data_IF_203002600110
#
_entry.id   IF_203002600110
#
_cell.length_a   1.000
_cell.length_b   1.000
_cell.length_c   1.000
_cell.angle_alpha   90.00
_cell.angle_beta   90.00
_cell.angle_gamma   90.00
#
_symmetry.space_group_name_H-M   'P 1'
#
loop_
_entity.id
_entity.type
_entity.pdbx_description
1 polymer ?
#
# COMPACT_ATOMS: atom_id res chain seq x y z
N UNK A 1 66.39 -11.71 16.23
CA UNK A 1 65.97 -11.95 14.94
C UNK A 1 64.61 -12.54 15.26
N UNK A 2 63.29 -11.71 14.96
CA UNK A 2 62.51 -12.16 14.04
C UNK A 2 61.91 -13.96 14.30
N UNK A 3 60.42 -13.79 14.36
CA UNK A 3 59.73 -13.27 13.86
C UNK A 3 58.18 -14.46 13.77
N UNK A 4 57.00 -14.13 13.79
CA UNK A 4 56.01 -14.74 13.89
C UNK A 4 54.51 -14.44 14.29
N UNK A 5 54.23 -13.22 14.24
CA UNK A 5 53.07 -12.88 14.61
C UNK A 5 52.24 -11.96 13.61
N UNK A 6 51.62 -13.12 12.96
CA UNK A 6 50.90 -13.19 11.27
C UNK A 6 50.09 -14.72 11.21
N UNK A 7 49.15 -14.13 11.10
CA UNK A 7 48.04 -15.05 10.56
C UNK A 7 47.33 -16.20 11.97
N UNK A 8 46.48 -15.29 12.84
CA UNK A 8 45.43 -15.57 13.55
C UNK A 8 44.21 -14.64 13.37
N UNK A 9 44.53 -13.57 12.75
CA UNK A 9 43.69 -11.76 12.92
C UNK A 9 42.48 -12.28 11.68
N UNK A 10 42.64 -13.29 10.77
CA UNK A 10 41.88 -12.61 9.59
C UNK A 10 40.25 -13.69 9.80
N UNK A 11 40.32 -14.84 10.65
CA UNK A 11 39.51 -15.47 10.84
C UNK A 11 38.21 -14.60 11.88
N UNK A 12 38.80 -14.00 12.62
CA UNK A 12 37.84 -12.84 13.61
C UNK A 12 37.35 -11.73 13.17
N UNK A 13 37.90 -11.21 11.75
CA UNK A 13 36.90 -10.11 11.56
C UNK A 13 35.68 -10.72 10.46
N UNK A 14 35.44 -11.93 10.34
CA UNK A 14 34.24 -12.06 9.23
C UNK A 14 33.30 -12.33 10.04
N UNK A 15 33.34 -12.65 11.65
CA UNK A 15 32.72 -12.55 12.92
C UNK A 15 32.08 -11.13 13.26
N UNK A 16 32.82 -10.21 12.80
CA UNK A 16 32.23 -8.88 13.83
C UNK A 16 31.64 -7.79 12.73
N UNK A 17 31.11 -8.12 11.98
CA UNK A 17 30.06 -7.48 11.31
C UNK A 17 28.89 -7.14 11.33
N UNK A 18 27.93 -7.40 13.03
CA UNK A 18 27.33 -6.81 13.40
C UNK A 18 27.37 -5.18 13.51
N UNK A 19 26.27 -4.70 12.46
CA UNK A 19 26.28 -3.68 12.58
C UNK A 19 25.64 -2.99 13.77
N UNK A 20 26.47 -2.10 14.31
CA UNK A 20 26.27 -1.27 15.34
C UNK A 20 25.07 -0.51 15.06
N UNK A 21 24.05 -0.74 15.57
CA UNK A 21 23.13 0.63 15.19
C UNK A 21 23.50 1.61 16.56
N UNK A 22 24.53 2.57 16.52
CA UNK A 22 24.38 3.38 17.65
C UNK A 22 23.34 4.30 17.36
N UNK A 23 22.51 4.36 18.68
CA UNK A 23 21.27 4.38 18.49
C UNK A 23 21.47 5.99 19.61
N UNK A 24 21.79 6.67 18.44
CA UNK A 24 22.40 8.20 19.00
C UNK A 24 20.99 8.93 19.36
N UNK A 25 20.51 8.97 20.96
CA UNK A 25 19.07 9.77 21.83
C UNK A 25 18.67 11.09 20.50
N UNK A 26 19.49 11.92 19.60
CA UNK A 26 19.37 12.68 19.14
C UNK A 26 18.57 12.53 17.76
N UNK A 27 18.96 11.40 17.07
CA UNK A 27 18.05 10.76 15.89
C UNK A 27 16.61 9.76 16.35
N UNK A 28 16.69 9.70 17.36
CA UNK A 28 15.54 8.75 17.40
C UNK A 28 14.27 9.51 16.99
N UNK A 29 14.00 10.70 17.72
CA UNK A 29 12.86 11.27 16.63
C UNK A 29 13.12 11.38 15.02
N UNK A 30 13.75 11.60 14.85
CA UNK A 30 14.20 11.57 13.28
C UNK A 30 13.50 10.50 12.46
N UNK A 31 14.10 8.88 13.20
CA UNK A 31 14.01 7.79 12.97
C UNK A 31 12.71 7.12 12.98
N UNK A 32 12.01 7.56 14.68
CA UNK A 32 10.61 7.37 14.64
C UNK A 32 9.85 8.04 13.36
N UNK A 33 9.87 9.26 12.98
CA UNK A 33 9.50 9.63 12.06
C UNK A 33 9.41 9.31 10.51
N UNK A 34 10.67 8.87 10.30
CA UNK A 34 10.90 7.82 9.20
C UNK A 34 10.08 6.65 9.39
N UNK A 35 10.44 5.91 10.21
CA UNK A 35 9.32 4.61 10.62
C UNK A 35 8.19 4.77 10.41
N UNK A 36 7.35 6.11 10.65
CA UNK A 36 5.92 6.35 10.80
C UNK A 36 5.42 6.79 8.99
N UNK A 37 6.78 7.54 8.09
CA UNK A 37 6.46 7.49 6.75
C UNK A 37 6.32 6.52 6.07
N UNK A 38 7.04 5.53 6.40
CA UNK A 38 7.08 4.18 5.92
C UNK A 38 5.76 3.44 5.79
N UNK A 39 4.93 3.71 7.30
CA UNK A 39 3.57 2.30 7.45
C UNK A 39 2.82 3.69 6.67
N UNK A 40 3.00 5.03 6.16
CA UNK A 40 1.83 5.46 5.50
C UNK A 40 1.86 5.18 4.05
N UNK A 41 2.69 4.52 3.76
CA UNK A 41 2.20 3.70 2.25
C UNK A 41 2.01 3.00 1.48
N UNK A 42 0.80 2.46 2.95
CA UNK A 42 -0.58 1.87 2.15
C UNK A 42 -1.79 2.78 1.82
N UNK A 43 -1.13 4.46 1.46
CA UNK A 43 -2.36 5.00 0.97
C UNK A 43 -2.69 4.13 -0.42
N UNK A 44 -3.33 3.70 -0.79
CA UNK A 44 -3.98 3.47 -1.70
C UNK A 44 -4.15 4.58 -2.92
N UNK A 45 -3.77 5.03 -3.82
CA UNK A 45 -3.88 6.23 -4.33
C UNK A 45 -5.01 6.06 -4.77
N UNK A 46 -6.04 6.58 -4.04
CA UNK A 46 -7.50 7.15 -4.41
C UNK A 46 -7.27 7.57 -5.66
N UNK A 47 -7.76 7.17 -7.07
CA UNK A 47 -7.37 7.95 -8.09
C UNK A 47 -7.72 9.29 -7.48
N UNK A 48 -6.86 10.51 -7.77
CA UNK A 48 -7.29 12.12 -7.57
C UNK A 48 -8.38 12.53 -8.51
N UNK A 49 -9.72 12.40 -8.92
CA UNK A 49 -11.20 12.49 -9.19
C UNK A 49 -10.29 14.82 -9.39
N UNK A 50 -9.73 14.43 -10.64
CA UNK A 50 -9.58 15.33 -11.10
C UNK A 50 -11.00 16.34 -11.23
N UNK A 51 -11.45 17.07 -10.23
CA UNK A 51 -12.85 17.74 -10.68
C UNK A 51 -13.82 17.29 -11.79
N UNK A 52 -14.10 16.04 -11.74
CA UNK A 52 -15.10 15.15 -12.20
C UNK A 52 -16.10 14.81 -11.59
N UNK A 53 -17.41 15.26 -12.28
CA UNK A 53 -18.72 14.78 -11.52
C UNK A 53 -18.62 13.69 -12.27
N UNK A 54 -18.94 12.89 -10.62
CA UNK A 54 -19.47 11.20 -10.52
C UNK A 54 -20.41 11.26 -11.11
N UNK A 55 -20.68 10.03 -12.33
CA UNK A 55 -22.25 9.28 -12.36
C UNK A 55 -22.20 8.24 -11.42
N UNK A 56 -23.69 8.07 -11.00
CA UNK A 56 -24.25 6.49 -10.42
C UNK A 56 -25.06 5.76 -11.30
N UNK A 57 -24.65 4.70 -11.31
CA UNK A 57 -25.42 3.92 -12.44
C UNK A 57 -25.45 2.84 -12.01
N UNK A 58 -26.96 1.63 -12.05
CA UNK A 58 -27.10 0.75 -11.54
C UNK A 58 -25.58 -0.21 -12.31
N UNK A 59 -25.17 -1.19 -11.73
CA UNK A 59 -24.53 -2.44 -12.46
C UNK A 59 -25.61 -3.06 -13.48
N UNK A 60 -24.98 -3.78 -14.83
CA UNK A 60 -25.89 -4.37 -15.44
C UNK A 60 -25.43 -5.51 -15.73
N UNK A 61 -24.22 -5.83 -15.36
CA UNK A 61 -23.50 -7.54 -15.61
C UNK A 61 -24.02 -8.05 -13.60
N UNK A 62 -24.13 -7.58 -12.70
CA UNK A 62 -24.03 -7.84 -11.45
C UNK A 62 -25.33 -8.61 -11.18
N UNK A 63 -25.35 -9.73 -10.63
CA UNK A 63 -26.35 -10.59 -10.72
C UNK A 63 -26.87 -10.81 -9.54
N UNK A 64 -27.72 -10.97 -8.82
CA UNK A 64 -28.01 -11.00 -7.12
C UNK A 64 -28.33 -10.07 -6.38
N UNK A 65 -28.19 -10.30 -4.74
CA UNK A 65 -28.46 -9.44 -4.11
C UNK A 65 -26.80 -8.78 -3.56
N UNK A 66 -26.69 -7.65 -3.57
CA UNK A 66 -25.56 -6.56 -3.44
C UNK A 66 -25.82 -6.68 -1.47
N UNK A 67 -24.51 -7.84 -1.39
CA UNK A 67 -24.22 -7.31 0.27
C UNK A 67 -22.68 -7.25 0.74
N UNK A 68 -21.81 -7.38 -0.09
CA UNK A 68 -20.57 -7.14 -0.41
C UNK A 68 -20.38 -5.72 -1.37
N UNK A 69 -19.79 -4.73 -0.92
CA UNK A 69 -19.86 -3.63 -2.09
C UNK A 69 -18.51 -3.84 -2.78
N UNK A 70 -17.35 -4.75 -2.21
CA UNK A 70 -15.96 -5.58 -2.95
C UNK A 70 -16.31 -6.26 -4.39
N UNK A 71 -17.14 -7.11 -3.91
CA UNK A 71 -17.70 -8.05 -5.03
C UNK A 71 -18.52 -6.97 -6.20
N UNK A 72 -19.40 -6.18 -6.07
CA UNK A 72 -19.92 -5.04 -6.63
C UNK A 72 -18.83 -4.05 -7.51
N UNK A 73 -17.70 -3.69 -6.76
CA UNK A 73 -16.99 -3.03 -7.45
C UNK A 73 -16.19 -4.01 -8.24
N UNK A 74 -15.99 -5.20 -7.84
CA UNK A 74 -15.04 -5.91 -9.42
C UNK A 74 -16.12 -6.29 -10.41
N UNK A 75 -17.06 -5.87 -10.12
CA UNK A 75 -18.35 -6.28 -11.57
C UNK A 75 -18.14 -4.88 -11.98
N UNK A 76 -18.12 -3.52 -11.07
CA UNK A 76 -18.06 -2.65 -12.05
C UNK A 76 -17.06 -1.82 -12.84
N UNK A 77 -16.08 -2.84 -12.46
CA UNK A 77 -15.07 -2.83 -12.80
C UNK A 77 -14.97 -3.55 -14.57
N UNK A 78 -15.44 -4.92 -14.33
CA UNK A 78 -15.35 -5.80 -15.87
C UNK A 78 -16.34 -4.86 -16.83
N UNK A 79 -17.42 -3.74 -16.47
CA UNK A 79 -18.45 -3.24 -17.13
C UNK A 79 -17.82 -2.33 -17.99
N UNK A 80 -16.55 -1.50 -17.63
CA UNK A 80 -15.89 -0.22 -17.67
C UNK A 80 -14.53 -0.11 -17.45
N UNK A 81 -14.20 0.50 -18.36
CA UNK A 81 -12.31 0.56 -17.48
C UNK A 81 -12.81 2.60 -17.26
N UNK A 82 -13.94 2.51 -17.41
CA UNK A 82 -14.08 4.43 -16.69
C UNK A 82 -14.67 4.08 -15.04
N UNK A 83 -15.22 2.96 -14.87
CA UNK A 83 -15.47 2.77 -13.47
C UNK A 83 -14.34 3.02 -12.45
N UNK A 84 -14.42 3.99 -11.77
CA UNK A 84 -14.22 4.44 -10.34
C UNK A 84 -14.31 4.00 -8.99
N UNK A 85 -15.53 3.43 -8.79
CA UNK A 85 -15.87 2.67 -7.78
C UNK A 85 -17.64 1.93 -7.76
N UNK A 86 -17.81 0.84 -6.93
CA UNK A 86 -18.84 0.93 -6.84
C UNK A 86 -19.37 -0.02 -5.31
N UNK A 87 -21.01 0.04 -4.91
CA UNK A 87 -21.25 -0.13 -3.51
C UNK A 87 -22.59 -0.83 -3.73
N UNK A 88 -23.05 -1.66 -2.73
CA UNK A 88 -24.11 -2.01 -2.72
C UNK A 88 -25.37 -0.69 -1.80
N UNK A 89 -26.46 -0.17 -2.72
CA UNK A 89 -27.24 0.44 -1.95
C UNK A 89 -28.30 -0.49 -0.73
N UNK A 90 -29.25 0.70 -0.47
CA UNK A 90 -29.59 -0.23 0.65
C UNK A 90 -31.43 -1.16 0.02
N UNK A 91 -31.17 -1.15 -1.27
CA UNK A 91 -32.48 -2.13 -2.12
C UNK A 91 -31.27 -3.21 -2.84
N UNK A 92 -30.31 -3.36 -1.73
CA UNK A 92 -29.63 -5.30 -2.24
C UNK A 92 -29.27 -5.00 -4.05
N UNK A 93 -29.27 -2.92 -4.57
CA UNK A 93 -28.63 -3.45 -5.66
C UNK A 93 -27.49 -2.84 -5.89
N UNK A 94 -26.51 -3.61 -6.89
CA UNK A 94 -25.14 -2.82 -7.31
C UNK A 94 -25.24 -1.48 -7.80
N UNK A 95 -24.50 -0.36 -7.51
CA UNK A 95 -24.36 0.48 -7.71
C UNK A 95 -22.75 1.00 -7.97
N UNK A 96 -22.93 1.30 -9.35
CA UNK A 96 -21.19 1.32 -9.97
C UNK A 96 -21.17 3.60 -10.32
N UNK A 97 -20.26 3.58 -9.89
CA UNK A 97 -19.38 4.65 -10.39
C UNK A 97 -18.21 5.17 -10.99
N UNK A 98 -18.79 6.16 -12.09
CA UNK A 98 -18.27 6.52 -13.04
C UNK A 98 -17.60 7.77 -12.91
N UNK A 99 -15.99 7.93 -13.76
CA UNK A 99 -16.17 9.38 -13.82
C UNK A 99 -16.58 9.89 -15.61
N UNK A 100 -17.67 11.45 -14.95
CA UNK A 100 -18.77 11.60 -15.93
C UNK A 100 -18.03 12.02 -16.91
N UNK A 101 -18.52 11.92 -18.15
CA UNK A 101 -17.99 13.40 -19.13
C UNK A 101 -18.88 14.79 -19.37
#
# INVERSE_FOLDING_TARGET
MRGGALVKRRSKQLYNKQASMEFNKRNLPTLVLVLLLLVSSDVRAEAVVQDGRVCFMKSSTFAGLCVDSDICWEACRGESNLAIGGFCNGELKCICSYACR
#
